data_IF_711201366154
#
_entry.id   IF_711201366154
#
_cell.length_a   1.000
_cell.length_b   1.000
_cell.length_c   1.000
_cell.angle_alpha   90.00
_cell.angle_beta   90.00
_cell.angle_gamma   90.00
#
_symmetry.space_group_name_H-M   'P 1'
#
loop_
_entity.id
_entity.type
_entity.pdbx_description
1 polymer ?
#
# COMPACT_ATOMS: atom_id res chain seq x y z
N UNK A 1 -8.75 19.14 -25.60
CA UNK A 1 -8.36 20.44 -26.62
C UNK A 1 -6.96 20.63 -26.34
N UNK A 2 -5.77 20.23 -26.91
CA UNK A 2 -4.61 20.74 -26.75
C UNK A 2 -4.31 22.33 -27.03
N UNK A 3 -4.90 23.02 -26.16
CA UNK A 3 -4.63 24.56 -26.41
C UNK A 3 -3.79 24.84 -25.20
N UNK A 4 -2.92 26.14 -25.21
CA UNK A 4 -1.97 26.26 -24.53
C UNK A 4 -2.61 26.67 -23.48
N UNK A 5 -2.10 26.42 -22.21
CA UNK A 5 -1.98 27.06 -20.66
C UNK A 5 -2.21 28.66 -21.06
N UNK A 6 -3.14 29.22 -20.61
CA UNK A 6 -3.43 30.55 -20.68
C UNK A 6 -3.99 31.02 -18.47
N UNK A 7 -3.82 32.49 -18.75
CA UNK A 7 -4.01 32.87 -17.32
C UNK A 7 -5.75 32.27 -16.50
N UNK A 8 -6.34 32.10 -17.68
CA UNK A 8 -7.85 31.72 -17.29
C UNK A 8 -7.64 30.32 -16.98
N UNK A 9 -6.71 30.22 -16.73
CA UNK A 9 -6.46 28.33 -16.16
C UNK A 9 -6.63 28.80 -14.73
N UNK A 10 -5.97 30.09 -14.10
CA UNK A 10 -5.67 29.95 -12.66
C UNK A 10 -7.11 30.80 -12.53
N UNK A 11 -7.46 31.90 -13.51
CA UNK A 11 -8.84 32.52 -12.84
C UNK A 11 -10.22 31.02 -12.62
N UNK A 12 -10.08 30.23 -13.30
CA UNK A 12 -10.74 29.29 -12.88
C UNK A 12 -10.81 28.15 -11.82
N UNK A 13 -9.74 28.03 -10.88
CA UNK A 13 -9.03 27.74 -10.24
C UNK A 13 -9.44 28.58 -8.80
N UNK A 14 -9.03 30.05 -9.23
CA UNK A 14 -9.78 31.25 -8.29
C UNK A 14 -11.43 30.80 -8.06
N UNK A 15 -12.11 30.86 -9.31
CA UNK A 15 -13.38 30.27 -9.12
C UNK A 15 -14.04 29.23 -8.45
N UNK A 16 -12.78 28.58 -8.77
CA UNK A 16 -13.48 27.14 -7.49
C UNK A 16 -12.92 27.58 -5.91
N UNK A 17 -11.96 27.87 -5.48
CA UNK A 17 -11.77 28.23 -4.12
C UNK A 17 -13.00 29.64 -4.02
N UNK A 18 -13.56 30.30 -4.72
CA UNK A 18 -14.50 31.40 -4.27
C UNK A 18 -15.76 30.52 -3.73
N UNK A 19 -16.05 29.79 -4.81
CA UNK A 19 -17.31 29.21 -4.85
C UNK A 19 -16.98 28.19 -3.44
N UNK A 20 -16.07 27.34 -3.42
CA UNK A 20 -15.95 26.58 -1.89
C UNK A 20 -15.76 27.64 -0.93
N UNK A 21 -15.42 28.42 -0.36
CA UNK A 21 -15.04 29.44 0.70
C UNK A 21 -16.72 30.08 0.70
N UNK A 22 -17.59 29.98 -0.44
CA UNK A 22 -18.54 30.96 -0.02
C UNK A 22 -19.84 29.51 0.25
N UNK A 23 -19.89 28.48 -0.89
CA UNK A 23 -20.73 27.04 -0.39
C UNK A 23 -20.19 26.22 0.76
N UNK A 24 -18.87 26.07 0.93
CA UNK A 24 -18.44 25.62 1.82
C UNK A 24 -18.61 23.57 1.56
N UNK A 25 -18.46 24.01 0.27
CA UNK A 25 -18.56 22.96 -0.33
C UNK A 25 -17.48 23.08 -1.89
N UNK A 26 -17.25 21.72 -2.19
CA UNK A 26 -16.47 21.94 -3.78
C UNK A 26 -17.55 22.01 -4.66
N UNK A 27 -17.89 22.94 -6.04
CA UNK A 27 -17.95 23.22 -6.64
C UNK A 27 -18.33 21.72 -7.56
N UNK A 28 -17.43 20.76 -8.27
CA UNK A 28 -17.73 19.08 -8.62
C UNK A 28 -16.91 18.39 -7.50
N UNK A 29 -17.57 18.02 -6.45
CA UNK A 29 -17.45 17.35 -5.78
C UNK A 29 -17.45 15.51 -5.93
N UNK A 30 -16.89 14.60 -6.08
CA UNK A 30 -17.19 13.23 -5.70
C UNK A 30 -16.64 12.59 -5.23
N UNK A 31 -16.92 10.69 -4.29
CA UNK A 31 -16.26 10.46 -3.94
C UNK A 31 -14.93 9.56 -4.77
N UNK A 32 -14.84 10.07 -6.36
CA UNK A 32 -14.04 9.81 -7.23
C UNK A 32 -13.19 10.62 -7.49
N UNK A 33 -11.63 10.45 -7.71
CA UNK A 33 -11.10 11.78 -8.38
C UNK A 33 -11.21 12.07 -9.58
N UNK A 34 -11.14 10.64 -10.18
CA UNK A 34 -12.06 10.59 -12.38
C UNK A 34 -13.35 11.18 -12.29
N UNK A 35 -13.65 11.29 -11.18
CA UNK A 35 -15.53 11.59 -11.58
C UNK A 35 -15.45 13.34 -11.28
N UNK A 36 -14.54 13.89 -10.02
CA UNK A 36 -13.77 15.11 -9.97
C UNK A 36 -13.58 15.62 -11.40
N UNK A 37 -12.25 15.60 -12.14
CA UNK A 37 -12.04 15.33 -13.33
C UNK A 37 -13.05 15.24 -14.64
N UNK A 38 -13.57 14.56 -14.36
CA UNK A 38 -14.66 14.77 -15.33
C UNK A 38 -15.86 15.94 -15.26
N UNK A 39 -16.14 15.89 -13.92
CA UNK A 39 -17.55 17.12 -13.41
C UNK A 39 -16.62 18.94 -13.97
N UNK A 40 -15.22 18.61 -13.74
CA UNK A 40 -14.30 19.82 -14.00
C UNK A 40 -14.71 19.98 -15.48
N UNK A 41 -14.33 19.22 -16.17
CA UNK A 41 -14.38 19.12 -17.92
C UNK A 41 -16.01 19.22 -18.25
N UNK A 42 -16.88 18.65 -17.81
CA UNK A 42 -18.04 18.27 -18.53
C UNK A 42 -19.37 18.80 -17.82
N UNK A 43 -19.46 19.09 -16.73
CA UNK A 43 -20.86 18.97 -15.90
C UNK A 43 -20.51 20.42 -14.94
N UNK A 44 -21.74 21.56 -15.29
CA UNK A 44 -22.11 22.46 -14.47
C UNK A 44 -22.54 22.58 -13.32
N UNK A 45 -21.48 23.31 -12.55
CA UNK A 45 -21.48 23.55 -11.05
C UNK A 45 -22.44 23.85 -10.92
N UNK A 46 -23.24 23.62 -9.08
CA UNK A 46 -24.75 24.40 -8.86
C UNK A 46 -24.69 25.90 -8.57
N UNK A 47 -25.78 26.31 -9.56
CA UNK A 47 -25.80 27.94 -9.36
C UNK A 47 -25.83 28.09 -7.51
N UNK A 48 -24.42 29.14 -7.74
CA UNK A 48 -24.07 29.63 -6.32
C UNK A 48 -25.18 30.61 -5.40
N UNK A 49 -25.80 31.52 -5.74
CA UNK A 49 -27.00 32.20 -5.54
C UNK A 49 -28.45 31.20 -4.96
N UNK A 50 -28.05 29.89 -5.46
CA UNK A 50 -29.05 29.03 -4.93
C UNK A 50 -28.52 27.92 -4.13
N UNK A 51 -27.36 28.05 -3.62
CA UNK A 51 -26.80 27.29 -2.20
C UNK A 51 -26.11 28.64 -1.51
N UNK A 52 -26.38 29.91 -2.10
CA UNK A 52 -26.28 31.24 -1.07
C UNK A 52 -26.82 32.23 -1.57
N UNK A 53 -28.39 32.09 -1.45
CA UNK A 53 -28.91 33.20 -1.35
C UNK A 53 -28.91 34.78 -0.64
N UNK A 54 -28.14 34.81 -0.07
CA UNK A 54 -27.42 35.89 0.94
C UNK A 54 -26.51 36.45 0.30
N UNK A 55 -25.65 35.90 -0.76
CA UNK A 55 -24.55 36.89 -1.91
C UNK A 55 -25.27 37.62 -2.51
N UNK A 56 -24.34 38.66 -2.53
CA UNK A 56 -24.68 39.80 -3.65
C UNK A 56 -24.67 39.02 -5.13
N UNK A 57 -25.79 39.20 -6.10
CA UNK A 57 -25.43 38.87 -7.51
C UNK A 57 -24.35 39.13 -8.34
N UNK A 58 -23.58 40.01 -8.26
CA UNK A 58 -22.30 40.46 -9.17
C UNK A 58 -21.55 39.13 -8.65
N UNK A 59 -21.32 38.45 -6.84
CA UNK A 59 -20.56 37.66 -6.89
C UNK A 59 -20.96 36.43 -7.35
N UNK A 60 -22.22 35.94 -7.37
CA UNK A 60 -22.16 34.62 -7.82
C UNK A 60 -22.37 34.70 -10.10
N UNK A 61 -22.50 36.17 -10.50
CA UNK A 61 -22.02 36.23 -12.04
C UNK A 61 -20.36 35.88 -12.07
N UNK A 62 -19.69 36.66 -11.42
CA UNK A 62 -18.36 36.75 -11.09
C UNK A 62 -18.02 35.15 -11.08
N UNK A 63 -18.09 34.70 -10.03
CA UNK A 63 -17.42 33.18 -9.70
C UNK A 63 -18.15 32.48 -11.17
N UNK A 64 -19.45 32.16 -11.72
CA UNK A 64 -19.87 31.85 -12.53
C UNK A 64 -19.51 31.81 -13.93
N UNK A 65 -18.84 32.97 -14.51
CA UNK A 65 -17.95 33.35 -15.61
C UNK A 65 -16.85 32.92 -15.64
N UNK A 66 -16.46 33.35 -13.77
CA UNK A 66 -14.59 31.94 -13.68
C UNK A 66 -14.71 30.64 -13.90
N UNK A 67 -15.95 30.00 -13.45
CA UNK A 67 -15.97 28.24 -13.67
C UNK A 67 -16.50 28.30 -15.49
N UNK A 68 -16.68 28.99 -15.93
CA UNK A 68 -17.04 28.35 -17.26
C UNK A 68 -15.94 27.33 -17.85
N UNK A 69 -16.60 26.43 -19.13
CA UNK A 69 -15.66 25.66 -19.49
C UNK A 69 -14.63 26.18 -20.34
N UNK A 70 -15.77 27.00 -21.66
CA UNK A 70 -14.64 27.13 -22.20
C UNK A 70 -13.89 28.55 -21.84
N UNK A 71 -12.64 28.47 -22.28
CA UNK A 71 -11.69 29.58 -21.54
C UNK A 71 -12.00 30.90 -22.29
N UNK A 72 -12.23 30.91 -23.11
CA UNK A 72 -12.65 31.95 -23.85
C UNK A 72 -13.96 33.03 -23.63
N UNK A 73 -14.78 32.02 -22.86
CA UNK A 73 -16.13 32.93 -21.79
C UNK A 73 -15.94 33.36 -20.30
N UNK A 74 -14.72 32.86 -19.87
CA UNK A 74 -13.95 33.21 -18.61
C UNK A 74 -13.63 34.74 -18.46
N UNK A 75 -13.61 34.99 -17.25
CA UNK A 75 -12.49 36.37 -17.02
C UNK A 75 -11.17 35.54 -17.48
N UNK A 76 -10.89 36.75 -18.25
CA UNK A 76 -9.34 36.37 -19.19
C UNK A 76 -8.29 36.16 -18.18
N UNK A 77 -7.83 36.94 -17.24
CA UNK A 77 -6.73 37.44 -16.50
C UNK A 77 -7.21 38.01 -14.63
N UNK A 78 -6.13 37.87 -13.87
CA UNK A 78 -6.13 38.20 -12.63
C UNK A 78 -6.76 39.49 -12.13
N UNK A 79 -6.09 40.67 -13.32
CA UNK A 79 -6.61 41.62 -13.40
C UNK A 79 -7.72 42.27 -13.79
N UNK A 80 -8.36 41.22 -14.36
CA UNK A 80 -10.12 41.83 -14.88
C UNK A 80 -10.64 41.24 -13.82
N UNK A 81 -10.14 40.57 -13.28
CA UNK A 81 -11.02 39.99 -12.19
C UNK A 81 -10.76 40.57 -10.64
N UNK A 82 -9.84 41.09 -10.51
CA UNK A 82 -9.58 41.80 -9.41
C UNK A 82 -10.24 43.25 -9.64
N UNK A 83 -9.99 43.75 -11.03
CA UNK A 83 -10.81 45.22 -11.23
C UNK A 83 -12.88 44.94 -11.22
N UNK A 84 -13.39 43.53 -11.44
CA UNK A 84 -14.70 43.56 -11.20
C UNK A 84 -14.92 43.20 -9.77
N UNK A 85 -13.75 42.96 -8.60
CA UNK A 85 -13.65 42.61 -7.30
C UNK A 85 -13.80 43.95 -6.66
N UNK A 86 -13.02 45.09 -7.32
CA UNK A 86 -12.87 46.49 -6.63
C UNK A 86 -13.66 47.32 -7.67
N UNK A 87 -14.97 46.84 -8.38
CA UNK A 87 -15.84 47.88 -8.58
C UNK A 87 -17.36 47.38 -8.21
N UNK A 88 -16.87 46.21 -7.52
CA UNK A 88 -18.65 45.94 -6.98
C UNK A 88 -18.52 45.51 -5.13
N UNK A 89 -17.08 45.60 -4.76
CA UNK A 89 -16.95 45.92 -3.20
C UNK A 89 -17.16 47.00 -2.69
N UNK A 90 -17.75 47.09 -1.61
CA UNK A 90 -18.24 47.98 -1.01
C UNK A 90 -17.29 48.78 0.12
N UNK A 91 -16.94 49.79 -0.07
CA UNK A 91 -15.71 50.55 0.61
C UNK A 91 -15.32 50.35 1.90
N UNK A 92 -16.81 49.83 2.76
CA UNK A 92 -16.98 49.69 4.37
C UNK A 92 -17.03 47.96 4.40
N UNK A 93 -15.64 47.45 4.32
CA UNK A 93 -15.53 46.17 4.96
C UNK A 93 -15.03 46.20 6.68
N UNK A 94 -16.38 46.50 7.25
CA UNK A 94 -16.29 46.81 8.70
C UNK A 94 -15.59 45.96 9.20
N UNK A 95 -15.27 45.90 10.63
CA UNK A 95 -14.24 44.72 11.36
C UNK A 95 -14.73 43.49 10.98
N UNK A 96 -14.50 42.59 9.98
CA UNK A 96 -15.35 41.12 10.10
C UNK A 96 -14.83 40.67 11.56
N UNK A 97 -15.65 40.31 12.78
CA UNK A 97 -15.29 39.33 13.70
C UNK A 97 -14.95 37.74 13.11
N UNK A 98 -14.01 37.59 12.90
CA UNK A 98 -13.36 36.16 12.42
C UNK A 98 -13.79 35.42 13.71
N UNK A 99 -15.25 34.23 13.36
CA UNK A 99 -15.46 33.47 14.36
C UNK A 99 -14.21 32.49 15.24
N UNK A 100 -14.48 32.90 16.61
CA UNK A 100 -13.42 32.41 17.14
C UNK A 100 -13.57 30.88 17.11
N UNK A 101 -12.43 29.95 16.22
CA UNK A 101 -12.72 28.39 15.79
C UNK A 101 -13.06 27.69 17.22
N UNK A 102 -14.27 26.87 17.08
CA UNK A 102 -15.15 26.34 18.29
C UNK A 102 -13.89 25.41 18.68
N UNK A 103 -13.57 25.69 20.07
CA UNK A 103 -12.08 24.89 20.19
C UNK A 103 -12.32 23.65 20.24
N UNK A 104 -11.41 22.57 18.94
CA UNK A 104 -10.77 21.56 18.86
C UNK A 104 -11.13 20.20 20.10
N UNK A 105 -12.42 19.74 20.13
CA UNK A 105 -13.08 18.92 20.89
C UNK A 105 -12.25 17.31 21.53
N UNK A 106 -11.42 17.96 22.54
CA UNK A 106 -10.61 17.28 23.23
C UNK A 106 -11.04 15.54 23.47
N UNK A 107 -10.65 15.07 22.94
CA UNK A 107 -10.92 13.79 22.88
C UNK A 107 -10.88 13.21 24.42
N UNK A 108 -9.99 13.32 24.88
CA UNK A 108 -10.02 13.00 26.36
C UNK A 108 -11.26 13.20 27.44
N UNK A 109 -12.19 14.09 26.95
CA UNK A 109 -13.78 14.56 27.83
C UNK A 109 -14.25 13.64 27.52
N UNK A 110 -14.09 12.48 25.74
CA UNK A 110 -15.19 11.69 25.75
C UNK A 110 -14.63 10.33 26.35
N UNK A 111 -13.41 10.28 26.50
CA UNK A 111 -12.94 9.18 27.36
C UNK A 111 -13.12 9.14 29.09
N UNK A 112 -13.21 10.31 29.30
CA UNK A 112 -13.56 10.47 30.86
C UNK A 112 -15.00 9.72 30.30
N UNK A 113 -16.31 10.32 29.58
CA UNK A 113 -17.48 9.97 29.53
C UNK A 113 -17.43 8.55 29.42
N UNK A 114 -16.71 7.94 28.62
CA UNK A 114 -17.42 6.47 28.68
C UNK A 114 -16.77 5.61 29.70
N UNK A 115 -15.61 5.83 30.33
CA UNK A 115 -14.95 5.86 31.49
C UNK A 115 -16.00 5.46 32.66
N UNK A 116 -16.48 6.92 33.05
CA UNK A 116 -17.77 7.02 34.02
C UNK A 116 -19.24 6.14 33.54
N UNK A 117 -19.68 5.75 32.00
CA UNK A 117 -20.67 4.91 31.50
C UNK A 117 -19.82 3.52 32.10
N UNK A 118 -18.90 2.76 31.64
CA UNK A 118 -18.54 2.02 32.03
C UNK A 118 -18.11 1.78 33.92
N UNK A 119 -18.00 2.68 34.20
CA UNK A 119 -18.09 2.19 35.77
C UNK A 119 -19.61 1.77 36.32
N UNK A 120 -20.04 2.86 35.97
CA UNK A 120 -21.89 3.12 36.25
C UNK A 120 -22.13 1.64 35.66
N UNK A 121 -21.87 0.89 34.43
CA UNK A 121 -22.14 -0.25 34.32
C UNK A 121 -22.06 -2.10 34.69
N UNK A 122 -20.74 -1.47 35.35
CA UNK A 122 -19.53 -2.22 36.13
C UNK A 122 -20.29 -2.48 37.53
N UNK A 123 -20.87 -1.03 38.15
CA UNK A 123 -21.41 -1.17 39.76
C UNK A 123 -22.72 -1.80 39.63
N UNK A 124 -23.63 -1.62 38.36
CA UNK A 124 -25.25 -2.42 38.16
C UNK A 124 -24.75 -3.75 37.96
N UNK A 125 -23.55 -4.30 37.09
CA UNK A 125 -23.22 -5.38 37.00
C UNK A 125 -23.10 -5.94 38.70
N UNK A 126 -22.27 -6.01 39.37
CA UNK A 126 -21.78 -6.00 40.87
C UNK A 126 -23.14 -6.22 41.47
N UNK A 127 -23.95 -4.80 41.41
CA UNK A 127 -25.46 -5.15 42.37
C UNK A 127 -26.13 -6.03 42.27
N UNK A 128 -26.49 -6.73 40.80
CA UNK A 128 -27.54 -7.41 39.94
C UNK A 128 -26.28 -8.92 40.51
N UNK A 129 -25.49 -8.96 40.32
CA UNK A 129 -24.51 -10.21 40.67
C UNK A 129 -24.98 -10.49 42.28
N UNK A 130 -24.97 -9.63 43.27
CA UNK A 130 -25.06 -9.78 44.46
C UNK A 130 -26.95 -10.45 44.70
N UNK A 131 -27.86 -10.06 44.37
CA UNK A 131 -28.81 -10.28 44.63
C UNK A 131 -28.93 -12.13 44.17
N UNK A 132 -27.52 -12.44 43.59
CA UNK A 132 -28.28 -14.01 42.71
C UNK A 132 -28.05 -15.09 44.24
N UNK A 133 -27.64 -14.65 44.97
CA UNK A 133 -27.62 -15.81 46.40
C UNK A 133 -28.45 -15.75 47.52
N UNK A 134 -29.82 -15.68 47.44
CA UNK A 134 -30.67 -15.89 48.50
C UNK A 134 -30.86 -17.75 48.07
N UNK A 135 -30.67 -18.66 48.93
CA UNK A 135 -30.73 -19.83 49.14
C UNK A 135 -32.20 -20.49 49.03
N UNK A 136 -32.31 -21.19 47.78
CA UNK A 136 -33.81 -22.33 47.60
C UNK A 136 -34.16 -23.18 49.01
N UNK A 137 -34.88 -23.41 49.32
CA UNK A 137 -35.38 -24.33 50.38
C UNK A 137 -35.10 -25.88 49.45
N UNK A 138 -35.04 -27.02 50.08
CA UNK A 138 -34.62 -28.18 49.43
C UNK A 138 -35.89 -28.83 49.64
N UNK A 139 -36.55 -29.01 48.00
CA UNK A 139 -37.68 -30.11 48.14
C UNK A 139 -36.97 -31.65 48.96
N UNK A 140 -38.32 -32.24 49.15
CA UNK A 140 -38.36 -33.39 49.65
C UNK A 140 -37.62 -34.74 48.56
N UNK A 141 -36.97 -35.28 48.91
CA UNK A 141 -35.93 -36.43 48.62
C UNK A 141 -37.15 -37.81 48.75
N UNK A 142 -37.20 -38.54 48.15
CA UNK A 142 -38.22 -39.68 48.62
C UNK A 142 -36.88 -40.71 49.08
N UNK A 143 -37.18 -42.18 50.65
CA UNK A 143 -36.33 -42.95 51.16
C UNK A 143 -36.12 -43.88 50.23
N UNK A 144 -35.27 -44.07 49.52
CA UNK A 144 -34.14 -45.36 49.44
C UNK A 144 -32.88 -45.51 50.15
N UNK A 145 -32.52 -46.35 50.97
CA UNK A 145 -31.41 -46.82 52.20
C UNK A 145 -30.86 -47.86 51.12
N UNK A 146 -29.26 -47.37 51.04
CA UNK A 146 -28.23 -48.54 51.28
C UNK A 146 -27.02 -47.70 51.52
N UNK A 147 -26.21 -48.29 52.31
CA UNK A 147 -25.32 -47.64 52.91
C UNK A 147 -23.65 -48.29 52.17
N UNK A 148 -22.36 -47.37 52.77
CA UNK A 148 -20.90 -47.76 53.12
C UNK A 148 -20.35 -47.45 51.32
N UNK A 149 -19.14 -47.03 51.24
CA UNK A 149 -18.42 -46.87 52.49
C UNK A 149 -17.48 -45.61 51.60
N UNK A 150 -16.89 -44.15 52.52
CA UNK A 150 -15.77 -44.19 53.13
C UNK A 150 -14.66 -43.78 52.92
N UNK A 151 -14.22 -42.66 52.34
CA UNK A 151 -12.91 -42.16 52.56
C UNK A 151 -11.33 -42.96 51.62
N UNK A 152 -10.57 -42.19 51.22
CA UNK A 152 -9.39 -41.17 52.25
C UNK A 152 -9.16 -40.23 51.63
N UNK A 153 -8.11 -39.46 51.69
CA UNK A 153 -7.46 -38.18 51.52
C UNK A 153 -6.18 -39.17 51.08
N UNK A 154 -4.55 -38.58 50.56
CA UNK A 154 -4.23 -36.57 50.57
C UNK A 154 -2.91 -36.84 49.47
N UNK A 155 -2.66 -35.58 48.99
CA UNK A 155 -1.63 -34.56 49.22
C UNK A 155 0.03 -35.75 49.03
N UNK A 156 1.02 -35.04 48.87
CA UNK A 156 1.56 -33.71 48.30
C UNK A 156 3.13 -34.37 47.62
N UNK A 157 3.52 -33.58 46.81
CA UNK A 157 4.19 -32.61 46.73
C UNK A 157 6.04 -32.57 46.91
N UNK A 158 6.93 -31.93 46.40
CA UNK A 158 8.56 -31.62 46.31
C UNK A 158 8.98 -32.66 44.91
N UNK A 159 9.14 -32.29 44.03
CA UNK A 159 10.71 -31.09 43.40
C UNK A 159 11.71 -31.76 43.10
N UNK A 160 12.72 -31.36 42.15
CA UNK A 160 13.49 -31.66 41.63
C UNK A 160 15.23 -31.60 42.25
N UNK A 161 15.80 -32.25 42.13
CA UNK A 161 17.41 -32.23 42.65
C UNK A 161 17.88 -32.08 40.97
N UNK A 162 19.32 -31.86 41.02
CA UNK A 162 20.30 -31.62 39.78
C UNK A 162 21.43 -32.37 40.21
N UNK A 163 22.21 -33.29 39.40
CA UNK A 163 23.56 -33.52 39.10
C UNK A 163 24.06 -33.53 37.60
N UNK A 164 25.43 -33.49 37.34
CA UNK A 164 26.28 -33.60 36.01
C UNK A 164 26.36 -35.06 35.97
N UNK A 165 27.12 -35.39 35.07
CA UNK A 165 28.23 -35.74 34.74
C UNK A 165 28.74 -35.97 33.22
N UNK A 166 29.97 -35.98 32.59
CA UNK A 166 30.35 -36.27 31.35
C UNK A 166 31.15 -37.80 31.09
N UNK A 167 31.75 -37.87 30.07
CA UNK A 167 32.42 -39.16 29.70
C UNK A 167 32.31 -39.08 28.32
N UNK A 168 33.78 -39.36 27.89
CA UNK A 168 33.90 -39.65 26.72
C UNK A 168 34.78 -40.89 26.64
N UNK A 169 35.34 -41.30 25.52
CA UNK A 169 36.59 -41.88 24.22
C UNK A 169 37.09 -41.87 23.33
N UNK A 170 38.33 -41.99 23.38
CA UNK A 170 39.58 -42.35 22.26
C UNK A 170 39.57 -43.40 22.04
N UNK A 171 40.15 -44.13 20.79
CA UNK A 171 41.23 -44.71 20.44
C UNK A 171 41.32 -44.83 19.28
N UNK A 172 42.70 -45.35 18.53
CA UNK A 172 43.92 -45.33 17.74
C UNK A 172 44.17 -45.57 16.98
N UNK A 173 44.90 -45.43 15.79
CA UNK A 173 45.35 -46.20 14.78
C UNK A 173 45.91 -47.47 14.94
N UNK A 174 46.20 -47.95 13.62
CA UNK A 174 47.72 -48.28 13.19
C UNK A 174 48.55 -48.39 12.06
N UNK A 175 49.79 -48.12 12.06
CA UNK A 175 50.59 -48.36 10.78
C UNK A 175 51.10 -49.61 9.59
N UNK A 176 51.68 -49.95 8.91
CA UNK A 176 52.93 -49.20 8.01
C UNK A 176 52.29 -49.34 7.00
N UNK A 177 53.16 -49.67 5.70
CA UNK A 177 54.85 -49.31 5.52
C UNK A 177 55.35 -48.83 4.50
N UNK A 178 56.51 -48.91 3.83
CA UNK A 178 57.28 -48.73 2.81
C UNK A 178 57.19 -49.60 1.50
N UNK A 179 57.60 -48.64 0.25
CA UNK A 179 58.11 -49.32 -0.87
C UNK A 179 58.00 -48.48 -2.05
N UNK A 180 59.20 -48.46 -3.07
CA UNK A 180 59.41 -47.37 -4.02
C UNK A 180 59.98 -48.03 -5.12
N UNK A 181 59.32 -47.65 -6.57
CA UNK A 181 60.23 -47.68 -7.32
C UNK A 181 60.09 -46.88 -9.24
N UNK A 182 61.17 -46.19 -9.70
CA UNK A 182 61.12 -45.20 -11.27
C UNK A 182 59.58 -45.20 -12.23
N UNK A 183 60.00 -44.16 -12.73
CA UNK A 183 60.00 -44.21 -14.43
C UNK A 183 58.40 -44.34 -14.87
N UNK A 184 58.55 -42.50 -15.55
CA UNK A 184 57.32 -42.85 -16.35
C UNK A 184 56.72 -43.45 -17.34
N UNK A 185 54.88 -43.64 -17.63
CA UNK A 185 54.50 -43.48 -18.95
C UNK A 185 53.41 -42.73 -18.54
N UNK A 186 52.76 -42.41 -19.81
CA UNK A 186 51.03 -41.14 -20.02
C UNK A 186 50.40 -42.48 -19.99
N UNK A 187 49.47 -41.83 -19.50
CA UNK A 187 47.77 -41.67 -19.47
C UNK A 187 46.86 -40.27 -19.31
N UNK A 188 46.22 -39.82 -20.08
CA UNK A 188 45.21 -39.25 -19.44
C UNK A 188 44.48 -39.20 -18.52
N UNK A 189 44.69 -39.08 -16.85
CA UNK A 189 43.43 -39.05 -15.81
C UNK A 189 42.06 -38.58 -16.22
N UNK A 190 41.40 -39.37 -15.77
CA UNK A 190 39.87 -39.08 -16.00
C UNK A 190 39.58 -37.86 -15.23
N UNK A 191 38.90 -36.73 -15.53
CA UNK A 191 38.89 -35.35 -15.36
C UNK A 191 38.03 -35.55 -13.78
N UNK A 192 39.16 -34.98 -12.53
CA UNK A 192 38.82 -34.45 -11.78
C UNK A 192 37.37 -34.01 -11.69
N UNK A 193 36.71 -34.67 -10.73
CA UNK A 193 35.36 -34.25 -10.20
C UNK A 193 35.40 -33.52 -9.19
N UNK A 194 35.18 -31.76 -9.62
CA UNK A 194 35.77 -30.61 -9.01
C UNK A 194 34.68 -30.86 -7.53
N UNK A 195 35.50 -31.40 -6.21
CA UNK A 195 34.78 -31.43 -5.08
C UNK A 195 34.27 -30.27 -4.84
N UNK A 196 33.11 -29.55 -4.13
CA UNK A 196 32.85 -28.69 -4.07
C UNK A 196 33.39 -27.88 -2.89
N UNK A 197 33.65 -26.49 -2.89
CA UNK A 197 34.30 -25.61 -1.97
C UNK A 197 33.48 -25.57 -1.35
N UNK A 198 32.95 -25.79 -0.04
CA UNK A 198 31.91 -25.37 0.51
C UNK A 198 31.95 -24.60 1.96
N UNK A 199 33.46 -23.55 1.32
CA UNK A 199 33.95 -22.38 2.54
C UNK A 199 32.87 -21.28 1.93
N UNK A 200 32.44 -20.89 3.33
CA UNK A 200 31.11 -19.66 2.95
C UNK A 200 31.85 -18.28 2.32
N UNK A 201 31.43 -17.92 1.08
CA UNK A 201 31.72 -16.80 0.38
C UNK A 201 30.57 -15.69 0.95
N UNK A 202 30.37 -14.70 0.06
CA UNK A 202 29.71 -13.51 0.14
C UNK A 202 29.07 -13.30 -1.18
N UNK A 203 27.98 -12.76 -0.72
CA UNK A 203 26.64 -12.18 -1.91
C UNK A 203 25.87 -10.90 -0.99
N UNK A 204 26.05 -9.70 -2.34
CA UNK A 204 25.70 -8.32 -2.15
C UNK A 204 24.77 -8.11 -3.10
N UNK A 205 24.01 -8.22 -3.28
CA UNK A 205 22.63 -7.54 -3.78
C UNK A 205 21.88 -5.88 -3.71
N UNK A 206 22.22 -5.22 -4.91
CA UNK A 206 21.88 -3.69 -5.09
C UNK A 206 21.22 -3.70 -6.53
N UNK A 207 19.69 -3.30 -5.89
CA UNK A 207 18.81 -2.94 -6.76
C UNK A 207 18.57 -1.66 -7.00
N UNK A 208 17.77 -1.43 -8.61
CA UNK A 208 17.15 -0.08 -8.21
C UNK A 208 15.80 -0.21 -8.89
N UNK A 209 14.51 0.27 -8.31
CA UNK A 209 14.63 1.04 -6.90
C UNK A 209 14.61 -0.18 -6.15
N UNK A 210 14.36 0.35 -4.62
CA UNK A 210 14.63 -1.10 -3.33
C UNK A 210 13.73 -2.09 -3.72
N UNK A 211 14.19 -3.10 -2.92
CA UNK A 211 13.00 -4.65 -3.06
C UNK A 211 13.63 -5.54 -1.82
N UNK A 212 12.51 -6.19 -1.44
CA UNK A 212 12.88 -7.26 -0.57
C UNK A 212 13.55 -8.46 -1.61
N UNK A 213 14.45 -8.99 -0.64
CA UNK A 213 15.31 -10.10 -1.55
C UNK A 213 14.86 -11.53 -0.92
N UNK A 214 14.96 -12.27 -1.88
CA UNK A 214 14.18 -13.99 -1.31
C UNK A 214 15.35 -14.50 -2.07
N UNK A 215 15.84 -15.77 -1.10
CA UNK A 215 17.02 -17.23 -1.77
C UNK A 215 15.79 -18.57 -1.35
N UNK A 216 16.15 -18.74 -2.33
CA UNK A 216 15.20 -20.03 -2.26
C UNK A 216 13.86 -19.78 -1.73
N UNK A 217 13.47 -18.96 -2.26
CA UNK A 217 11.89 -18.34 -1.21
C UNK A 217 11.86 -17.77 -0.57
N UNK A 218 12.61 -17.86 0.82
CA UNK A 218 13.34 -17.49 1.96
C UNK A 218 13.26 -16.12 1.72
N UNK A 219 12.86 -15.27 2.42
CA UNK A 219 13.75 -13.58 2.68
C UNK A 219 14.46 -13.69 3.38
N UNK A 220 15.63 -13.08 2.34
CA UNK A 220 16.94 -12.96 3.35
C UNK A 220 17.49 -11.67 3.85
N UNK A 221 17.02 -10.58 3.34
CA UNK A 221 16.94 -9.44 3.29
C UNK A 221 16.27 -7.94 2.32
N UNK A 222 16.58 -6.76 2.62
CA UNK A 222 16.34 -6.12 1.79
C UNK A 222 17.11 -5.19 1.14
N UNK A 223 17.33 -4.43 -0.25
CA UNK A 223 17.89 -3.43 -0.19
C UNK A 223 17.58 -2.15 -0.20
N UNK A 224 18.01 -1.04 -0.03
CA UNK A 224 19.83 -1.12 0.19
C UNK A 224 20.66 -1.90 1.04
N UNK A 225 21.44 -3.09 1.18
CA UNK A 225 22.39 -3.89 1.78
C UNK A 225 23.00 -3.01 2.60
N UNK A 226 23.12 -3.26 3.96
CA UNK A 226 23.91 -2.49 5.12
C UNK A 226 25.49 -3.90 4.76
N UNK A 227 25.03 -4.70 4.99
CA UNK A 227 26.24 -6.03 4.61
C UNK A 227 26.22 -6.89 3.63
N UNK A 228 27.19 -7.49 3.28
CA UNK A 228 27.20 -8.63 2.60
C UNK A 228 26.95 -10.15 3.23
N UNK A 229 25.97 -10.45 2.77
CA UNK A 229 25.39 -12.20 3.49
C UNK A 229 26.65 -12.75 2.79
N UNK A 230 26.94 -13.68 4.26
CA UNK A 230 27.61 -15.09 4.45
C UNK A 230 26.61 -15.90 3.72
N UNK A 231 27.21 -16.87 2.75
CA UNK A 231 26.56 -17.77 2.13
C UNK A 231 27.63 -19.06 1.56
N UNK A 232 27.19 -20.22 1.55
CA UNK A 232 27.62 -21.47 0.19
C UNK A 232 27.72 -20.66 -0.78
N UNK A 233 28.97 -21.72 -1.63
CA UNK A 233 28.95 -21.74 -2.70
C UNK A 233 27.98 -22.29 -3.63
N UNK A 234 26.99 -22.31 -4.63
CA UNK A 234 26.26 -23.07 -5.42
C UNK A 234 24.98 -22.27 -6.23
N UNK A 235 23.92 -23.01 -6.40
CA UNK A 235 23.17 -22.13 -7.30
C UNK A 235 21.77 -21.83 -6.10
N UNK A 236 21.40 -20.94 -6.71
CA UNK A 236 20.75 -20.22 -6.11
C UNK A 236 19.21 -19.77 -7.00
N UNK A 237 18.02 -19.76 -6.42
CA UNK A 237 17.03 -19.12 -6.85
C UNK A 237 16.47 -17.61 -6.15
N UNK A 238 17.31 -16.55 -6.74
CA UNK A 238 16.94 -15.23 -6.49
C UNK A 238 15.42 -14.61 -6.40
N UNK A 239 14.66 -14.35 -5.66
CA UNK A 239 13.55 -13.48 -5.85
C UNK A 239 13.92 -12.04 -5.51
N UNK A 240 13.23 -11.41 -6.38
CA UNK A 240 13.17 -9.71 -5.86
C UNK A 240 11.68 -9.13 -6.19
N UNK A 241 11.30 -8.53 -4.86
CA UNK A 241 9.99 -7.84 -5.31
C UNK A 241 10.08 -6.38 -4.39
N UNK A 242 9.96 -5.40 -5.21
CA UNK A 242 8.78 -4.04 -4.94
C UNK A 242 7.76 -4.18 -4.90
N UNK A 243 6.42 -3.47 -4.03
CA UNK A 243 5.11 -3.55 -4.05
C UNK A 243 4.60 -2.41 -5.31
N UNK A 244 5.32 -1.45 -6.22
CA UNK A 244 5.16 -0.99 -7.17
C UNK A 244 5.15 -2.03 -8.64
N UNK A 245 6.04 -3.10 -8.68
CA UNK A 245 6.52 -3.97 -9.71
C UNK A 245 5.87 -5.38 -9.89
N UNK A 246 5.85 -6.15 -11.15
CA UNK A 246 5.52 -7.54 -11.42
C UNK A 246 6.60 -8.13 -10.11
N UNK A 247 6.88 -9.61 -9.66
CA UNK A 247 8.11 -10.23 -9.20
C UNK A 247 9.27 -10.67 -9.74
N UNK A 248 10.20 -10.25 -9.79
CA UNK A 248 11.36 -11.11 -10.75
C UNK A 248 12.04 -12.38 -9.81
N UNK A 249 12.16 -13.10 -10.64
CA UNK A 249 13.06 -13.91 -10.45
C UNK A 249 14.38 -15.31 -11.11
N UNK A 250 15.36 -14.91 -10.57
CA UNK A 250 16.20 -15.22 -10.82
C UNK A 250 17.28 -16.67 -10.72
N UNK A 251 18.13 -17.36 -11.66
CA UNK A 251 18.83 -18.82 -11.02
C UNK A 251 19.96 -17.91 -11.22
N UNK A 252 21.16 -17.40 -9.89
CA UNK A 252 22.19 -17.08 -9.24
C UNK A 252 22.97 -18.38 -8.90
N UNK A 253 24.42 -18.35 -9.86
CA UNK A 253 25.28 -18.84 -9.42
C UNK A 253 26.47 -18.47 -8.54
N UNK A 254 26.62 -18.76 -7.01
CA UNK A 254 27.50 -18.41 -6.14
C UNK A 254 28.88 -19.08 -6.13
N UNK A 255 29.47 -17.88 -6.28
CA UNK A 255 31.10 -18.68 -7.11
C UNK A 255 32.23 -18.26 -5.40
N UNK A 256 32.90 -19.17 -5.37
CA UNK A 256 34.07 -19.55 -4.02
C UNK A 256 35.17 -18.39 -3.85
N UNK A 257 35.50 -17.69 -2.83
CA UNK A 257 36.95 -16.85 -2.99
C UNK A 257 36.96 -15.36 -3.73
N UNK A 258 35.27 -15.02 -4.62
CA UNK A 258 34.86 -14.03 -4.75
C UNK A 258 33.94 -13.37 -4.19
N UNK A 259 33.98 -12.11 -4.55
CA UNK A 259 32.72 -11.30 -3.85
C UNK A 259 31.39 -11.47 -4.64
N UNK A 260 30.21 -12.26 -4.84
CA UNK A 260 29.33 -12.20 -5.44
C UNK A 260 28.36 -10.98 -5.60
N UNK A 261 28.85 -9.78 -6.06
CA UNK A 261 28.32 -8.48 -6.04
C UNK A 261 27.02 -8.34 -7.39
N UNK A 262 25.91 -8.47 -7.66
CA UNK A 262 24.91 -8.33 -7.89
C UNK A 262 24.10 -7.22 -8.46
N UNK A 263 23.84 -6.61 -9.37
CA UNK A 263 22.89 -5.35 -9.72
C UNK A 263 21.92 -5.63 -10.82
N UNK A 264 20.55 -5.34 -10.19
CA UNK A 264 19.54 -5.36 -10.89
C UNK A 264 18.51 -4.21 -10.82
N UNK A 265 18.35 -3.44 -12.22
CA UNK A 265 17.78 -2.36 -12.35
C UNK A 265 16.32 -2.81 -13.12
N UNK A 266 14.92 -2.57 -12.13
CA UNK A 266 13.58 -3.40 -12.69
C UNK A 266 13.00 -2.25 -13.28
N UNK A 267 13.48 -1.00 -13.62
CA UNK A 267 13.03 0.05 -14.84
C UNK A 267 13.82 -0.71 -16.55
N UNK A 268 14.70 -1.83 -16.29
CA UNK A 268 15.36 -2.09 -17.25
C UNK A 268 15.01 -3.22 -17.48
N UNK A 269 14.24 -4.41 -16.29
CA UNK A 269 13.38 -5.53 -16.18
C UNK A 269 12.05 -5.66 -17.10
N UNK A 270 11.05 -4.58 -16.89
CA UNK A 270 9.95 -4.70 -16.67
C UNK A 270 9.64 -3.38 -17.79
N UNK A 271 8.53 -3.69 -17.75
CA UNK A 271 8.14 -2.43 -19.32
C UNK A 271 7.02 -1.61 -18.48
N UNK A 272 7.46 0.08 -18.23
CA UNK A 272 6.20 0.80 -17.92
C UNK A 272 5.07 1.23 -18.94
N UNK A 273 3.65 1.37 -18.67
CA UNK A 273 2.74 1.42 -19.21
C UNK A 273 2.18 2.80 -19.02
N UNK A 274 2.46 4.10 -20.05
CA UNK A 274 1.95 5.38 -19.22
C UNK A 274 0.72 5.55 -20.12
N UNK A 275 -0.92 5.38 -19.54
CA UNK A 275 -2.29 5.83 -19.74
C UNK A 275 -2.65 6.95 -19.72
N UNK A 276 -3.20 7.04 -20.92
CA UNK A 276 -4.02 8.44 -21.24
C UNK A 276 -5.36 7.91 -21.34
N UNK A 277 -6.32 8.49 -20.07
CA UNK A 277 -7.67 7.41 -20.67
C UNK A 277 -8.75 9.15 -20.37
N UNK A 278 -9.52 9.21 -21.68
CA UNK A 278 -10.50 10.28 -21.64
C UNK A 278 -12.26 9.63 -21.81
N UNK A 279 -12.86 9.97 -21.06
CA UNK A 279 -12.68 10.73 -20.24
C UNK A 279 -11.70 10.49 -18.65
N UNK A 280 -12.71 9.12 -18.17
CA UNK A 280 -11.47 7.92 -17.15
C UNK A 280 -12.13 7.20 -17.08
N UNK A 281 -11.26 6.15 -16.76
CA UNK A 281 -11.98 4.70 -16.78
C UNK A 281 -11.20 4.04 -15.49
N UNK A 282 -11.74 2.62 -14.41
CA UNK A 282 -10.93 1.60 -14.60
C UNK A 282 -10.29 0.95 -15.13
N UNK A 283 -9.11 0.56 -14.42
CA UNK A 283 -8.01 0.03 -15.64
C UNK A 283 -7.63 -1.40 -14.99
N UNK A 284 -7.81 -2.09 -16.00
CA UNK A 284 -7.69 -3.76 -15.47
C UNK A 284 -6.53 -3.84 -16.66
N UNK A 285 -5.46 -4.82 -15.92
CA UNK A 285 -4.47 -5.65 -16.81
C UNK A 285 -4.40 -7.22 -16.83
N UNK A 286 -4.79 -7.97 -17.92
CA UNK A 286 -4.84 -9.35 -17.34
C UNK A 286 -5.98 -9.72 -16.47
N UNK A 287 -6.66 -8.87 -16.17
CA UNK A 287 -8.11 -9.04 -15.17
C UNK A 287 -8.10 -8.47 -13.72
N UNK A 288 -6.57 -8.21 -13.58
CA UNK A 288 -6.50 -7.46 -12.33
C UNK A 288 -6.57 -5.95 -12.36
N UNK A 289 -7.28 -6.16 -11.41
CA UNK A 289 -6.97 -4.21 -11.21
C UNK A 289 -5.62 -3.59 -10.98
N UNK A 290 -5.89 -2.19 -11.37
CA UNK A 290 -4.89 -1.47 -11.32
C UNK A 290 -4.80 -0.02 -10.75
N UNK A 291 -5.52 0.26 -11.04
CA UNK A 291 -6.44 1.57 -10.08
C UNK A 291 -7.51 2.27 -11.66
N UNK A 292 -7.87 3.68 -11.25
CA UNK A 292 -8.55 4.60 -11.50
C UNK A 292 -7.83 5.67 -12.47
N UNK A 293 -8.62 6.06 -13.54
CA UNK A 293 -7.54 7.15 -14.32
C UNK A 293 -7.82 8.38 -13.73
N UNK A 294 -7.36 9.44 -13.60
CA UNK A 294 -5.48 9.22 -13.79
C UNK A 294 -4.88 8.67 -12.70
N UNK A 295 -4.26 7.74 -13.45
CA UNK A 295 -3.18 7.03 -12.62
C UNK A 295 -2.17 7.60 -12.22
N UNK A 296 -1.47 7.58 -10.46
CA UNK A 296 -0.46 9.08 -10.27
C UNK A 296 1.08 7.80 -10.17
N UNK A 297 0.68 6.62 -10.16
CA UNK A 297 2.13 5.93 -10.06
C UNK A 297 2.28 5.01 -11.01
N UNK A 298 3.48 5.02 -11.72
CA UNK A 298 4.11 4.19 -12.49
C UNK A 298 3.14 2.83 -12.65
N UNK A 299 2.80 2.30 -13.96
CA UNK A 299 2.48 0.42 -14.07
C UNK A 299 3.57 0.14 -14.60
N UNK A 300 3.97 -1.23 -14.14
CA UNK A 300 4.85 -2.26 -14.64
C UNK A 300 4.79 -2.80 -15.18
N UNK A 301 4.31 -3.42 -15.80
CA UNK A 301 4.19 -4.85 -16.69
C UNK A 301 5.91 -6.08 -17.36
N UNK A 302 5.63 -7.28 -17.12
CA UNK A 302 6.55 -8.20 -18.00
C UNK A 302 6.54 -7.80 -19.15
N UNK A 303 7.48 -8.30 -19.91
CA UNK A 303 7.69 -8.75 -21.44
C UNK A 303 6.84 -9.51 -22.52
N UNK A 304 5.98 -9.52 -22.36
CA UNK A 304 5.13 -10.34 -23.27
C UNK A 304 3.86 -9.78 -23.84
N UNK A 305 2.67 -10.44 -23.87
CA UNK A 305 1.60 -9.89 -24.37
C UNK A 305 0.63 -9.41 -23.11
N UNK A 306 -0.29 -8.54 -22.95
CA UNK A 306 -0.75 -8.15 -21.83
C UNK A 306 -2.29 -7.68 -22.31
N UNK A 307 -3.38 -8.27 -21.84
CA UNK A 307 -4.91 -7.96 -22.56
C UNK A 307 -5.02 -6.56 -21.24
N UNK A 308 -5.13 -5.14 -21.66
CA UNK A 308 -5.65 -3.81 -21.01
C UNK A 308 -7.12 -3.83 -21.50
N UNK A 309 -7.93 -4.06 -20.20
CA UNK A 309 -8.80 -3.57 -20.19
C UNK A 309 -9.55 -1.89 -19.47
N UNK A 310 -10.61 -1.28 -20.03
CA UNK A 310 -10.60 -0.51 -19.36
C UNK A 310 -12.07 -0.36 -19.52
N UNK A 311 -12.66 -0.05 -17.89
CA UNK A 311 -14.11 -0.19 -17.41
C UNK A 311 -14.55 1.32 -17.63
N UNK A 312 -16.09 1.96 -17.72
CA UNK A 312 -16.58 2.99 -17.39
C UNK A 312 -18.09 2.82 -16.99
N UNK A 313 -18.16 3.05 -15.80
CA UNK A 313 -19.94 3.68 -15.51
C UNK A 313 -20.99 4.17 -16.50
N UNK A 314 -20.47 5.47 -17.29
CA UNK A 314 -21.27 5.95 -18.60
C UNK A 314 -20.61 5.61 -19.79
N UNK A 315 -19.46 5.53 -19.69
CA UNK A 315 -19.00 4.97 -21.33
C UNK A 315 -18.39 3.43 -21.59
N UNK A 316 -19.04 3.01 -22.89
CA UNK A 316 -18.79 1.74 -23.23
C UNK A 316 -17.00 1.15 -22.80
N UNK A 317 -16.64 0.23 -22.34
CA UNK A 317 -15.81 -0.70 -22.05
C UNK A 317 -15.01 -0.99 -23.52
N UNK A 318 -13.60 -0.69 -22.96
CA UNK A 318 -12.78 -0.87 -24.27
C UNK A 318 -11.90 -1.99 -23.63
N UNK A 319 -11.18 -2.76 -24.98
CA UNK A 319 -10.10 -3.67 -24.69
C UNK A 319 -9.02 -3.70 -25.54
N UNK A 320 -8.05 -3.83 -25.44
CA UNK A 320 -7.14 -4.10 -26.29
C UNK A 320 -5.68 -5.15 -25.89
N UNK A 321 -5.32 -5.44 -26.63
CA UNK A 321 -3.46 -6.22 -26.48
C UNK A 321 -3.02 -5.37 -26.46
N UNK A 322 -2.20 -5.20 -25.18
CA UNK A 322 -0.51 -4.78 -25.14
C UNK A 322 0.55 -5.65 -25.52
N UNK A 323 1.65 -5.48 -26.49
CA UNK A 323 2.87 -5.66 -26.86
C UNK A 323 4.03 -5.54 -26.32
N UNK A 324 4.54 -6.21 -25.06
CA UNK A 324 5.45 -5.13 -24.13
C UNK A 324 6.79 -5.84 -24.37
N UNK A 325 6.90 -7.09 -25.59
CA UNK A 325 8.29 -7.46 -25.73
C UNK A 325 9.60 -6.67 -26.03
N UNK A 326 9.18 -5.89 -26.98
CA UNK A 326 9.93 -4.82 -27.64
C UNK A 326 10.58 -3.18 -27.40
N UNK A 327 8.99 -2.82 -26.42
CA UNK A 327 9.77 -1.38 -25.58
C UNK A 327 9.89 -1.45 -24.32
N UNK A 328 10.63 -0.18 -23.82
CA UNK A 328 11.10 -0.34 -22.39
C UNK A 328 9.64 1.03 -21.77
N UNK A 329 8.92 1.73 -22.78
CA UNK A 329 7.62 2.49 -22.37
C UNK A 329 6.81 2.73 -23.34
N UNK A 330 5.55 1.57 -23.21
CA UNK A 330 4.72 1.73 -24.40
C UNK A 330 4.05 3.27 -23.57
N UNK A 331 3.36 4.01 -24.56
CA UNK A 331 2.44 4.70 -24.17
C UNK A 331 1.42 4.23 -24.51
N UNK A 332 -0.03 4.86 -24.14
CA UNK A 332 -1.89 4.56 -24.78
C UNK A 332 -2.54 5.37 -24.62
N UNK A 333 -2.88 6.75 -25.58
CA UNK A 333 -4.14 7.60 -25.44
C UNK A 333 -5.44 6.83 -26.31
N UNK A 334 -6.39 6.34 -24.88
CA UNK A 334 -7.57 5.95 -25.54
C UNK A 334 -8.62 6.97 -25.01
N UNK A 335 -9.67 6.93 -25.87
CA UNK A 335 -10.68 7.85 -25.95
C UNK A 335 -12.16 6.82 -25.79
N UNK A 336 -12.53 7.00 -24.19
CA UNK A 336 -14.04 6.07 -24.61
C UNK A 336 -15.31 6.35 -25.20
N UNK A 337 -16.18 5.72 -26.20
CA UNK A 337 -17.48 6.41 -26.30
C UNK A 337 -18.42 6.10 -25.22
N UNK A 338 -19.70 6.79 -25.38
CA UNK A 338 -20.41 6.64 -24.68
C UNK A 338 -21.47 4.99 -25.10
N UNK A 339 -21.78 5.34 -24.15
CA UNK A 339 -23.08 3.70 -24.45
C UNK A 339 -24.63 4.10 -25.18
N UNK A 340 -24.48 3.50 -26.29
CA UNK A 340 -25.80 3.73 -26.76
C UNK A 340 -27.09 2.93 -26.20
#
# INVERSE_FOLDING_TARGET
>A
NNLPLTAACDVFALGIIFYQMAAGKHPFESEQYGEVFAHILTTEPPELCRVRPDLPQWYCDMVTRALQKDAGQRIPDAMTLMQIIQQNMPEQFGDIPFPKTPGRRNPARMLIAVFVLLAVLSTAWLIRHRVWLTPQPPAPVDTTFSPNQTEDSAKQVIKPDTNRLAHAPTNDQPTNHQQSEDRSTATPKPADQIKPDNRPTTLFVRTYPWCNIYLNYKLIDQTPMAEAIKIKPGRYVLGLQNPSYPSFTDTIEIRPHQQNKLFYNLDSIFVRVDLNVIPWGKVYIDGKYIGTTPIKSPIYVTRDFHVLEIQNKYYQSWIDTLDTRNEMVIKRSIQLKEKL
#
